data_IF_328945155486
#
_entry.id   IF_328945155486
#
_cell.length_a   1.000
_cell.length_b   1.000
_cell.length_c   1.000
_cell.angle_alpha   90.00
_cell.angle_beta   90.00
_cell.angle_gamma   90.00
#
_symmetry.space_group_name_H-M   'P 1'
#
loop_
_entity.id
_entity.type
_entity.pdbx_description
1 polymer ?
#
# COMPACT_ATOMS: atom_id res chain seq x y z
N UNK A 1 6.06 53.32 -28.47
CA UNK A 1 6.37 52.92 -26.89
C UNK A 1 5.96 51.79 -26.49
N UNK A 2 6.63 50.89 -27.02
CA UNK A 2 5.81 49.36 -26.81
C UNK A 2 6.04 49.35 -25.44
N UNK A 3 5.13 48.54 -24.19
CA UNK A 3 5.64 48.02 -23.19
C UNK A 3 5.69 46.56 -23.84
N UNK A 4 6.26 45.67 -23.39
CA UNK A 4 7.44 44.44 -22.94
C UNK A 4 6.15 43.99 -21.96
N UNK A 5 5.04 43.33 -22.13
CA UNK A 5 4.55 42.52 -21.09
C UNK A 5 5.36 41.53 -20.29
N UNK A 6 5.97 41.03 -19.38
CA UNK A 6 6.68 40.15 -18.70
C UNK A 6 5.90 39.44 -18.68
N UNK A 7 5.43 38.46 -19.07
CA UNK A 7 4.41 36.85 -18.93
C UNK A 7 5.50 36.47 -17.98
N UNK A 8 5.30 36.62 -16.80
CA UNK A 8 5.91 35.91 -15.35
C UNK A 8 5.22 34.34 -15.72
N UNK A 9 6.22 33.74 -15.82
CA UNK A 9 5.42 32.47 -15.85
C UNK A 9 5.86 32.03 -14.90
N UNK A 10 4.87 32.29 -13.37
CA UNK A 10 5.44 31.30 -11.99
C UNK A 10 5.46 29.93 -12.33
N UNK A 11 6.90 29.49 -12.16
CA UNK A 11 7.44 28.54 -12.14
C UNK A 11 6.87 28.00 -10.23
N UNK A 12 5.78 26.94 -11.07
CA UNK A 12 5.08 25.88 -10.24
C UNK A 12 5.86 25.44 -9.27
N UNK A 13 6.79 25.54 -7.95
CA UNK A 13 7.08 24.99 -6.90
C UNK A 13 6.73 24.04 -6.55
N UNK A 14 7.10 22.70 -6.65
CA UNK A 14 6.85 21.35 -6.29
C UNK A 14 7.41 21.04 -4.79
N UNK A 15 6.06 20.88 -3.71
CA UNK A 15 5.76 20.78 -2.27
C UNK A 15 6.74 18.94 -2.33
N UNK A 16 7.54 19.26 -1.34
CA UNK A 16 7.82 18.14 -0.93
C UNK A 16 8.20 17.24 0.60
N UNK A 17 8.51 16.57 0.93
CA UNK A 17 8.50 15.55 2.03
C UNK A 17 9.70 14.56 1.74
N UNK A 18 10.06 14.22 3.09
CA UNK A 18 11.24 13.38 3.05
C UNK A 18 10.80 12.31 4.42
N UNK A 19 10.55 11.20 4.26
CA UNK A 19 10.68 9.87 5.27
C UNK A 19 11.86 9.12 5.38
N UNK A 20 12.37 9.22 6.05
CA UNK A 20 13.77 8.10 6.44
C UNK A 20 13.59 7.25 7.14
N UNK A 21 14.33 5.88 7.10
CA UNK A 21 14.53 4.83 8.27
C UNK A 21 15.30 5.56 9.62
N UNK A 22 15.00 5.40 10.83
CA UNK A 22 16.55 5.55 11.17
C UNK A 22 17.44 4.61 11.91
N UNK A 23 18.21 5.11 10.69
CA UNK A 23 19.57 4.29 10.58
C UNK A 23 20.38 5.64 10.18
N UNK A 24 21.77 5.47 10.67
CA UNK A 24 22.77 6.59 10.14
C UNK A 24 23.18 6.78 8.81
N UNK A 25 23.23 5.88 7.78
CA UNK A 25 22.79 5.72 6.29
C UNK A 25 21.82 6.63 5.73
N UNK A 26 20.60 6.01 6.08
CA UNK A 26 19.20 6.15 6.04
C UNK A 26 19.16 8.33 5.87
N UNK A 27 19.67 8.10 7.40
CA UNK A 27 19.82 10.24 7.87
C UNK A 27 20.85 10.70 6.90
N UNK A 28 22.14 10.47 7.17
CA UNK A 28 22.59 10.64 5.93
C UNK A 28 22.34 11.19 4.92
N UNK A 29 21.46 10.19 3.71
CA UNK A 29 21.24 10.48 2.76
C UNK A 29 19.84 11.44 3.22
N UNK A 30 18.98 11.26 3.10
CA UNK A 30 17.92 12.47 4.07
C UNK A 30 18.70 13.62 3.83
N UNK A 31 19.79 13.90 4.81
CA UNK A 31 20.30 15.87 5.13
C UNK A 31 20.63 15.48 3.44
N UNK A 32 21.54 14.84 2.52
CA UNK A 32 21.94 15.20 1.59
C UNK A 32 21.31 15.40 0.63
N UNK A 33 19.83 15.16 0.33
CA UNK A 33 19.06 15.41 -0.63
C UNK A 33 17.92 16.82 0.09
N UNK A 34 18.21 16.53 1.16
CA UNK A 34 17.37 17.83 1.94
C UNK A 34 18.18 19.28 1.18
N UNK A 35 19.09 19.28 1.78
CA UNK A 35 20.12 20.34 1.13
C UNK A 35 21.14 20.14 -0.39
N UNK A 36 20.43 19.70 -0.93
CA UNK A 36 20.39 19.76 -2.62
C UNK A 36 19.56 20.46 -2.90
N UNK A 37 17.94 19.91 -2.22
CA UNK A 37 16.30 20.47 -3.10
C UNK A 37 16.05 21.90 -2.22
N UNK A 38 17.20 22.26 -1.18
CA UNK A 38 16.82 23.62 -0.23
C UNK A 38 17.68 24.16 -1.50
N UNK A 39 18.64 24.16 -2.16
CA UNK A 39 19.31 24.98 -3.18
C UNK A 39 18.23 25.13 -4.84
N UNK A 40 17.34 24.62 -5.14
CA UNK A 40 16.77 24.58 -6.13
C UNK A 40 15.18 25.00 -5.52
N UNK A 41 14.94 26.27 -6.48
CA UNK A 41 13.56 27.36 -6.25
C UNK A 41 12.20 26.63 -6.58
N UNK A 42 12.56 25.38 -7.57
CA UNK A 42 11.74 24.22 -7.95
C UNK A 42 11.23 23.59 -7.02
N UNK A 43 11.60 23.21 -6.15
CA UNK A 43 11.12 22.51 -4.54
C UNK A 43 10.98 23.36 -3.25
N UNK A 44 10.19 22.58 -2.75
CA UNK A 44 9.61 23.70 -1.27
C UNK A 44 10.17 22.29 -0.06
N UNK A 45 10.01 22.48 0.58
CA UNK A 45 9.62 21.42 2.04
C UNK A 45 7.98 21.94 2.63
N UNK A 46 7.62 21.36 2.74
CA UNK A 46 6.05 20.78 2.77
C UNK A 46 5.40 19.81 3.54
N UNK A 47 5.86 19.66 4.85
CA UNK A 47 5.54 18.21 5.80
C UNK A 47 3.77 18.22 5.71
N UNK A 48 3.10 19.20 5.44
CA UNK A 48 1.71 19.71 5.74
C UNK A 48 1.02 19.05 4.41
N UNK A 49 1.21 19.36 3.22
CA UNK A 49 0.78 19.25 2.21
C UNK A 49 1.62 18.88 1.09
N UNK A 50 2.34 17.87 0.64
CA UNK A 50 3.21 17.25 -0.27
C UNK A 50 2.57 16.88 -1.13
N UNK A 51 3.20 17.40 -2.53
CA UNK A 51 2.99 16.53 -4.17
C UNK A 51 4.07 15.77 -3.91
N UNK A 52 5.18 15.62 -3.67
CA UNK A 52 6.25 14.52 -3.54
C UNK A 52 6.39 14.13 -2.29
N UNK A 53 6.75 12.40 -1.76
CA UNK A 53 7.13 12.01 -1.01
C UNK A 53 8.58 11.28 -1.27
N UNK A 54 9.32 11.84 -0.55
CA UNK A 54 10.57 10.97 -0.50
C UNK A 54 11.01 10.05 0.42
N UNK A 55 11.21 8.88 -0.10
CA UNK A 55 10.79 7.53 1.06
C UNK A 55 12.59 6.80 0.53
N UNK A 56 13.40 6.99 2.14
CA UNK A 56 14.78 6.58 2.17
C UNK A 56 14.74 5.36 3.15
N UNK A 57 14.79 4.21 3.02
CA UNK A 57 14.24 2.98 3.72
C UNK A 57 14.04 1.63 2.57
N UNK A 58 13.59 0.91 3.27
CA UNK A 58 12.66 -0.47 2.98
C UNK A 58 11.39 0.21 2.72
N UNK A 59 11.06 -1.50 2.63
CA UNK A 59 9.03 -1.21 2.73
C UNK A 59 8.41 -0.76 3.59
N UNK A 60 9.15 -0.94 5.20
CA UNK A 60 8.38 -0.82 5.83
C UNK A 60 8.36 0.86 6.53
N UNK A 61 9.23 1.96 5.91
CA UNK A 61 9.61 3.26 5.85
C UNK A 61 8.58 3.55 4.91
N UNK A 62 8.51 3.32 3.65
CA UNK A 62 7.15 3.07 2.71
C UNK A 62 5.84 3.24 3.09
N UNK A 63 5.63 2.01 3.50
CA UNK A 63 4.55 1.80 4.38
C UNK A 63 3.86 2.82 5.41
N UNK A 64 4.94 3.35 6.18
CA UNK A 64 4.86 4.29 7.32
C UNK A 64 4.02 5.65 6.82
N UNK A 65 5.18 5.59 5.40
CA UNK A 65 5.08 6.77 4.84
C UNK A 65 3.75 7.03 4.40
N UNK A 66 2.88 6.01 3.74
CA UNK A 66 1.98 6.01 2.90
C UNK A 66 0.63 6.14 3.90
N UNK A 67 0.86 5.59 4.80
CA UNK A 67 -0.08 5.74 6.07
C UNK A 67 -0.32 6.87 6.94
N UNK A 68 0.50 7.42 6.66
CA UNK A 68 0.78 9.07 7.51
C UNK A 68 0.08 9.97 6.40
N UNK A 69 0.05 9.58 5.10
CA UNK A 69 -0.68 10.24 4.14
C UNK A 69 -1.67 9.75 3.26
N UNK A 70 -2.52 8.89 3.93
CA UNK A 70 -3.63 7.93 2.99
C UNK A 70 -4.84 9.31 2.68
N UNK A 71 -5.17 10.08 3.71
CA UNK A 71 -5.90 11.22 3.48
C UNK A 71 -6.23 11.92 2.35
N UNK A 72 -4.52 11.87 2.15
CA UNK A 72 -4.50 12.82 0.18
C UNK A 72 -3.93 12.06 -0.74
N UNK A 73 -3.89 10.82 -0.90
CA UNK A 73 -2.94 9.65 -1.58
C UNK A 73 -2.56 10.03 -2.69
N UNK A 74 -4.41 10.96 -3.70
CA UNK A 74 -4.10 11.00 -4.58
C UNK A 74 -3.67 12.69 -5.38
N UNK A 75 -3.16 13.27 -4.62
CA UNK A 75 -2.32 14.53 -4.82
C UNK A 75 -0.93 14.09 -4.80
N UNK A 76 -0.32 13.54 -4.06
CA UNK A 76 0.93 12.95 -4.28
C UNK A 76 1.69 11.61 -4.91
N UNK A 77 3.13 11.65 -5.11
CA UNK A 77 3.69 10.47 -5.48
C UNK A 77 4.90 10.38 -4.57
N UNK A 78 4.95 9.49 -4.66
CA UNK A 78 6.11 8.29 -4.12
C UNK A 78 7.70 8.23 -4.95
N UNK A 79 9.10 8.82 -4.54
CA UNK A 79 9.96 8.44 -4.94
C UNK A 79 10.86 7.40 -4.02
N UNK A 80 10.83 6.44 -4.24
CA UNK A 80 11.55 5.65 -2.61
C UNK A 80 12.66 5.10 -3.41
N UNK A 81 13.71 5.40 -2.21
CA UNK A 81 15.57 4.47 -2.21
C UNK A 81 15.45 3.57 -1.09
N UNK A 82 15.67 2.78 -1.96
CA UNK A 82 16.21 1.87 -1.07
C UNK A 82 17.81 1.53 -0.67
N UNK A 83 17.51 1.94 0.86
CA UNK A 83 19.20 1.43 1.53
C UNK A 83 19.20 -0.20 2.35
N UNK A 84 18.36 -0.60 2.20
CA UNK A 84 18.10 -2.16 2.70
C UNK A 84 18.39 -3.57 1.24
N UNK A 85 18.48 -4.21 2.23
CA UNK A 85 18.94 -5.43 0.76
C UNK A 85 17.90 -6.08 0.45
N UNK A 86 16.60 -5.84 0.32
CA UNK A 86 15.11 -6.52 -0.02
C UNK A 86 14.18 -5.03 0.25
N UNK A 87 13.74 -4.62 -1.45
CA UNK A 87 12.56 -3.62 -1.10
C UNK A 87 11.71 -4.00 -2.48
N UNK A 88 10.02 -3.98 -2.21
CA UNK A 88 9.26 -4.39 -2.96
C UNK A 88 8.76 -3.02 -4.09
N UNK A 89 8.78 -1.28 -3.01
CA UNK A 89 8.17 -0.39 -3.50
C UNK A 89 9.62 0.47 -3.83
N UNK A 90 10.22 0.21 -3.03
CA UNK A 90 11.85 0.90 -3.07
C UNK A 90 12.83 0.63 -4.77
N UNK A 91 12.84 0.96 -5.39
CA UNK A 91 13.14 0.81 -6.93
C UNK A 91 14.58 0.85 -6.84
N UNK A 92 14.91 2.58 -6.19
CA UNK A 92 16.07 3.23 -6.69
C UNK A 92 17.37 2.97 -6.15
N UNK A 93 18.07 2.96 -6.28
CA UNK A 93 19.95 3.19 -5.73
C UNK A 93 19.73 4.60 -5.44
N UNK A 94 20.29 4.97 -4.21
CA UNK A 94 20.66 6.09 -3.42
C UNK A 94 21.35 7.07 -4.74
N UNK A 95 22.90 6.31 -5.43
CA UNK A 95 23.29 7.18 -5.84
C UNK A 95 23.25 7.80 -7.22
N UNK A 96 21.87 7.55 -7.31
CA UNK A 96 20.67 8.06 -9.04
C UNK A 96 19.60 9.25 -8.07
N UNK A 97 19.92 9.76 -7.22
CA UNK A 97 19.12 10.54 -6.91
C UNK A 97 19.12 12.20 -7.48
N UNK A 98 20.41 12.83 -7.96
CA UNK A 98 20.40 13.95 -8.86
C UNK A 98 19.96 13.46 -10.02
N UNK A 99 20.04 12.69 -10.97
CA UNK A 99 19.33 12.18 -12.33
C UNK A 99 17.88 12.28 -12.05
N UNK A 100 17.29 11.78 -11.05
CA UNK A 100 16.27 10.96 -10.80
C UNK A 100 15.27 12.40 -10.79
N UNK A 101 15.83 13.63 -9.70
CA UNK A 101 15.06 14.93 -9.48
C UNK A 101 15.45 15.65 -10.90
N UNK A 102 16.14 15.29 -11.41
CA UNK A 102 16.35 16.28 -12.74
C UNK A 102 15.38 15.58 -13.53
N UNK A 103 14.78 14.53 -14.24
CA UNK A 103 14.10 13.61 -14.33
C UNK A 103 12.74 13.92 -13.69
N UNK A 104 12.35 14.34 -12.73
CA UNK A 104 11.15 14.55 -11.99
C UNK A 104 10.89 16.11 -12.56
N UNK A 105 12.04 16.70 -12.95
CA UNK A 105 11.51 18.45 -13.34
C UNK A 105 11.37 18.02 -14.81
N UNK A 106 12.11 17.85 -15.44
CA UNK A 106 11.69 17.51 -16.63
C UNK A 106 10.46 16.90 -17.20
N UNK A 107 9.75 16.18 -16.25
CA UNK A 107 8.23 15.16 -16.59
C UNK A 107 8.83 14.14 -17.34
N UNK A 108 10.26 13.62 -16.91
CA UNK A 108 10.90 12.24 -17.80
C UNK A 108 10.35 11.07 -16.92
N UNK A 109 10.17 10.70 -15.41
CA UNK A 109 10.39 9.68 -15.02
C UNK A 109 8.96 9.02 -15.03
N UNK A 110 8.83 7.96 -15.58
CA UNK A 110 7.58 7.13 -15.64
C UNK A 110 7.41 6.71 -14.18
N UNK A 111 5.79 6.72 -13.86
CA UNK A 111 4.98 6.43 -12.76
C UNK A 111 3.99 5.40 -12.52
N UNK A 112 3.99 4.74 -11.72
CA UNK A 112 3.69 3.08 -11.67
C UNK A 112 2.36 3.41 -10.54
N UNK A 113 1.06 2.58 -11.15
CA UNK A 113 0.23 3.12 -10.11
C UNK A 113 -0.39 1.49 -9.11
N UNK A 114 -0.42 1.68 -7.92
CA UNK A 114 -0.06 0.98 -7.25
C UNK A 114 -1.80 0.87 -6.49
N UNK A 115 -2.80 -0.39 -6.73
CA UNK A 115 -3.99 -0.66 -6.00
C UNK A 115 -4.17 -0.39 -4.63
N UNK A 116 -4.94 0.12 -3.92
CA UNK A 116 -5.73 -0.29 -2.51
C UNK A 116 -6.89 -0.94 -2.28
N UNK A 117 -6.58 -1.75 -1.12
CA UNK A 117 -8.09 -2.49 -0.44
C UNK A 117 -8.29 -0.90 0.45
N UNK A 118 -9.49 -1.47 0.91
CA UNK A 118 -10.72 -0.42 1.55
C UNK A 118 -11.71 -1.38 1.91
N UNK A 119 -11.09 -1.04 3.58
CA UNK A 119 -12.24 -1.76 4.68
C UNK A 119 -13.24 -0.14 5.08
N UNK A 120 -14.71 -0.86 4.72
CA UNK A 120 -15.41 0.05 4.98
C UNK A 120 -16.68 -0.16 5.92
N UNK A 121 -16.57 0.16 7.21
CA UNK A 121 -17.72 -0.13 8.08
C UNK A 121 -18.29 1.46 9.08
N UNK A 122 -19.50 1.41 9.05
CA UNK A 122 -20.67 2.70 9.25
C UNK A 122 -19.51 4.32 8.73
N UNK A 123 -19.37 5.05 9.64
CA UNK A 123 -18.38 6.28 8.84
C UNK A 123 -16.99 6.21 8.68
N UNK A 124 -16.36 4.83 9.16
CA UNK A 124 -14.95 4.51 9.25
C UNK A 124 -14.29 4.03 8.00
N UNK A 125 -13.47 4.33 7.51
CA UNK A 125 -12.45 3.24 6.22
C UNK A 125 -11.43 3.58 6.18
N UNK A 126 -10.52 2.30 6.05
CA UNK A 126 -9.30 2.45 6.11
C UNK A 126 -8.69 1.54 4.78
N UNK A 127 -7.33 2.12 4.95
CA UNK A 127 -6.63 1.12 3.27
C UNK A 127 -5.71 0.72 4.14
N UNK A 128 -5.34 -0.42 2.95
CA UNK A 128 -4.23 -1.11 2.92
C UNK A 128 -3.61 -1.46 1.31
N UNK A 129 -2.09 -1.41 0.94
CA UNK A 129 -1.61 -1.36 -0.19
C UNK A 129 -1.30 -2.96 0.23
N UNK A 130 -0.65 -4.16 0.87
CA UNK A 130 -0.70 -4.97 0.90
C UNK A 130 -1.67 -5.90 0.98
N UNK A 131 -2.13 -6.40 2.10
CA UNK A 131 -3.69 -6.78 2.73
C UNK A 131 -3.86 -6.14 4.11
N UNK A 132 -5.10 -6.30 4.12
CA UNK A 132 -6.31 -6.02 5.51
C UNK A 132 -5.95 -7.97 6.23
N UNK A 133 -6.11 -7.64 6.84
CA UNK A 133 -6.07 -9.03 8.57
C UNK A 133 -7.19 -9.16 9.17
N UNK A 134 -7.97 -9.84 9.40
CA UNK A 134 -8.76 -10.08 10.21
C UNK A 134 -8.57 -11.16 11.07
N UNK A 135 -8.32 -11.09 12.06
CA UNK A 135 -7.24 -11.78 13.26
C UNK A 135 -8.12 -12.10 14.51
N UNK A 136 -8.51 -13.10 15.52
CA UNK A 136 -8.60 -13.68 16.17
C UNK A 136 -7.84 -13.49 17.25
N UNK A 137 -6.70 -12.83 17.25
CA UNK A 137 -5.53 -13.06 17.90
C UNK A 137 -5.24 -13.72 19.31
N UNK A 138 -6.52 -13.94 19.95
CA UNK A 138 -6.12 -15.43 20.94
C UNK A 138 -7.60 -16.36 20.82
N UNK A 139 -8.55 -15.90 20.03
CA UNK A 139 -9.47 -16.78 19.98
C UNK A 139 -10.36 -16.97 18.56
N UNK A 140 -10.57 -18.03 18.33
CA UNK A 140 -11.31 -18.16 16.74
C UNK A 140 -12.26 -17.14 16.38
N UNK A 141 -12.75 -16.55 15.31
CA UNK A 141 -13.19 -15.59 15.47
C UNK A 141 -14.47 -16.14 14.04
N UNK A 142 -15.46 -15.36 14.18
CA UNK A 142 -16.96 -16.06 13.38
C UNK A 142 -17.66 -15.41 12.77
N UNK A 143 -17.52 -15.38 11.20
CA UNK A 143 -18.20 -14.69 10.27
C UNK A 143 -19.17 -15.28 9.10
N UNK A 144 -20.00 -14.86 8.84
CA UNK A 144 -20.94 -14.88 7.32
C UNK A 144 -19.86 -14.17 6.19
N UNK A 145 -19.47 -14.68 5.24
CA UNK A 145 -19.07 -13.57 4.43
C UNK A 145 -20.25 -13.87 2.77
N UNK A 146 -20.18 -13.06 2.40
CA UNK A 146 -20.76 -12.61 1.27
C UNK A 146 -19.96 -11.99 0.29
N UNK A 147 -20.28 -12.49 -1.06
CA UNK A 147 -19.99 -11.84 -2.12
C UNK A 147 -20.70 -10.98 -3.05
N UNK A 148 -20.72 -9.69 -2.89
CA UNK A 148 -21.58 -8.92 -3.67
C UNK A 148 -23.36 -9.23 -3.35
N UNK A 149 -23.34 -9.69 -2.08
CA UNK A 149 -24.78 -9.60 -1.40
C UNK A 149 -25.06 -10.85 -1.04
N UNK A 150 -24.64 -12.06 -1.76
CA UNK A 150 -24.85 -13.35 -1.82
C UNK A 150 -24.26 -13.97 -0.85
N UNK A 151 -24.67 -14.60 0.09
CA UNK A 151 -23.51 -16.02 0.60
C UNK A 151 -22.66 -16.98 0.66
N UNK A 152 -21.45 -16.34 0.62
CA UNK A 152 -20.16 -17.16 0.04
C UNK A 152 -19.28 -18.19 0.99
N UNK A 153 -19.71 -17.36 2.09
CA UNK A 153 -19.03 -18.68 3.55
C UNK A 153 -19.49 -18.39 4.67
N UNK A 154 -19.50 -19.30 5.73
CA UNK A 154 -19.62 -19.50 6.71
C UNK A 154 -18.26 -19.69 7.57
N UNK A 155 -17.77 -18.77 7.99
CA UNK A 155 -16.33 -18.73 8.07
C UNK A 155 -16.13 -19.41 10.09
N UNK A 156 -15.27 -20.04 9.90
CA UNK A 156 -14.89 -20.15 11.81
C UNK A 156 -13.24 -20.64 12.07
N UNK A 157 -12.24 -19.52 12.49
CA UNK A 157 -11.25 -20.06 12.36
C UNK A 157 -10.36 -18.77 13.01
N UNK A 158 -8.79 -19.07 12.52
CA UNK A 158 -7.84 -17.81 13.82
C UNK A 158 -7.80 -16.31 12.80
N UNK A 159 -8.13 -16.67 11.72
CA UNK A 159 -8.09 -15.22 10.74
C UNK A 159 -8.44 -15.09 9.15
N UNK A 160 -8.55 -14.34 8.87
CA UNK A 160 -8.78 -13.98 6.88
C UNK A 160 -7.63 -12.97 6.66
N UNK A 161 -7.28 -13.36 5.89
CA UNK A 161 -5.88 -12.27 5.20
C UNK A 161 -7.01 -11.72 3.50
N UNK A 162 -7.16 -10.83 3.63
CA UNK A 162 -7.40 -9.89 2.05
C UNK A 162 -6.02 -9.24 1.76
N UNK A 163 -5.96 -10.10 0.86
CA UNK A 163 -4.81 -9.27 -0.36
C UNK A 163 -4.89 -9.07 -1.75
N UNK A 164 -3.91 -7.55 -1.82
CA UNK A 164 -4.01 -6.92 -3.05
C UNK A 164 -3.17 -7.66 -3.64
N UNK A 165 -3.42 -7.87 -5.46
CA UNK A 165 -2.03 -8.39 -5.95
C UNK A 165 -0.48 -8.41 -5.49
N UNK A 166 -0.31 -6.88 -5.16
CA UNK A 166 0.74 -6.65 -4.49
C UNK A 166 1.40 -7.33 -3.35
N UNK A 167 0.28 -7.24 -2.35
CA UNK A 167 0.68 -8.30 -1.41
C UNK A 167 0.39 -9.36 -1.06
N UNK A 168 0.87 -10.08 -2.26
CA UNK A 168 0.23 -11.54 -2.79
C UNK A 168 1.82 -11.82 -2.32
N UNK A 169 2.45 -11.53 -2.44
CA UNK A 169 4.08 -12.09 -2.03
C UNK A 169 4.70 -11.45 -0.43
N UNK A 170 3.50 -10.80 0.03
CA UNK A 170 4.07 -10.37 1.30
C UNK A 170 3.54 -11.62 1.99
N UNK A 171 2.77 -11.72 3.92
CA UNK A 171 2.11 -12.31 4.02
C UNK A 171 1.19 -13.28 3.87
N UNK A 172 0.20 -13.01 3.10
CA UNK A 172 -0.38 -13.48 2.49
C UNK A 172 0.41 -14.83 1.86
N UNK A 173 1.74 -15.04 0.85
CA UNK A 173 2.31 -16.07 0.65
C UNK A 173 2.75 -16.94 2.08
N UNK A 174 3.24 -16.36 3.07
CA UNK A 174 3.51 -17.28 4.30
C UNK A 174 2.19 -18.16 5.24
N UNK A 175 0.95 -18.02 4.55
CA UNK A 175 -0.20 -18.67 4.80
C UNK A 175 -0.57 -19.34 3.40
N UNK A 176 -0.11 -19.69 2.67
CA UNK A 176 -0.14 -20.64 1.25
C UNK A 176 -0.98 -19.80 0.29
N UNK A 177 -1.43 -18.55 0.54
CA UNK A 177 -2.12 -17.77 -0.51
C UNK A 177 -1.21 -17.91 -2.03
N UNK A 178 -1.66 -17.51 -3.53
CA UNK A 178 -0.86 -17.57 -4.20
C UNK A 178 -0.24 -16.17 -4.87
N UNK A 179 0.52 -16.15 -5.65
CA UNK A 179 1.42 -15.22 -5.66
C UNK A 179 0.50 -14.81 -7.27
N UNK A 180 0.27 -13.41 -7.34
CA UNK A 180 -0.58 -12.72 -7.95
C UNK A 180 0.42 -11.62 -9.02
N UNK A 181 -0.13 -11.86 -10.19
CA UNK A 181 0.98 -10.69 -11.23
C UNK A 181 0.15 -9.45 -10.66
N UNK A 182 1.09 -8.54 -10.67
CA UNK A 182 0.44 -7.22 -10.29
C UNK A 182 -0.35 -5.89 -11.41
N UNK A 183 -0.46 -6.70 -12.52
CA UNK A 183 -1.56 -6.27 -13.46
C UNK A 183 -2.40 -6.81 -13.52
N UNK A 184 -3.34 -7.72 -12.42
CA UNK A 184 -4.32 -8.04 -11.94
C UNK A 184 -4.41 -7.28 -10.98
N UNK A 185 -5.93 -6.73 -10.99
CA UNK A 185 -6.49 -5.43 -10.61
C UNK A 185 -7.60 -5.98 -9.82
N UNK A 186 -7.06 -6.60 -8.62
CA UNK A 186 -8.34 -7.50 -7.62
C UNK A 186 -7.59 -7.93 -6.51
N UNK A 187 -8.43 -8.32 -5.84
CA UNK A 187 -7.48 -8.62 -4.12
C UNK A 187 -8.20 -10.34 -3.90
N UNK A 188 -7.56 -10.92 -2.94
CA UNK A 188 -7.33 -12.36 -2.87
C UNK A 188 -7.56 -12.40 -1.60
N UNK A 189 -8.73 -13.87 -0.85
CA UNK A 189 -8.86 -13.85 0.42
C UNK A 189 -8.28 -14.93 0.50
N UNK A 190 -7.64 -15.51 2.02
CA UNK A 190 -6.79 -16.48 2.23
C UNK A 190 -7.23 -16.80 3.67
N UNK A 191 -7.79 -18.09 4.24
CA UNK A 191 -8.42 -18.34 5.47
C UNK A 191 -6.79 -18.63 6.29
N UNK A 192 -7.18 -17.91 7.35
CA UNK A 192 -6.12 -18.68 7.99
C UNK A 192 -6.57 -19.89 9.39
N UNK A 193 -6.38 -20.92 9.36
CA UNK A 193 -6.20 -22.06 10.40
C UNK A 193 -8.10 -22.29 10.79
N UNK A 194 -8.52 -22.09 9.11
CA UNK A 194 -10.04 -22.71 9.06
C UNK A 194 -10.75 -24.04 9.55
N UNK A 195 -11.60 -23.92 10.76
CA UNK A 195 -12.38 -24.80 11.02
C UNK A 195 -13.28 -25.60 10.32
N UNK A 196 -12.73 -26.76 9.60
CA UNK A 196 -13.97 -27.52 9.02
C UNK A 196 -15.00 -28.81 9.97
N UNK A 197 -16.08 -28.40 9.63
CA UNK A 197 -17.25 -29.31 10.62
C UNK A 197 -18.69 -29.26 10.40
N UNK A 198 -19.31 -30.04 10.82
CA UNK A 198 -21.13 -30.38 10.37
C UNK A 198 -21.68 -28.67 10.07
N UNK A 199 -21.19 -27.80 10.88
CA UNK A 199 -21.73 -26.27 10.70
C UNK A 199 -20.58 -25.35 10.48
N UNK A 200 -19.18 -25.65 9.73
CA UNK A 200 -18.58 -24.69 9.04
C UNK A 200 -18.13 -25.42 8.21
N UNK A 201 -17.74 -24.82 6.82
CA UNK A 201 -17.97 -25.33 5.81
C UNK A 201 -17.22 -24.54 4.74
N UNK A 202 -15.52 -24.13 5.37
CA UNK A 202 -14.60 -23.34 4.78
C UNK A 202 -14.03 -23.50 3.74
N UNK A 203 -13.90 -22.70 2.67
CA UNK A 203 -13.45 -23.09 1.11
C UNK A 203 -12.21 -23.91 1.09
N UNK A 204 -11.20 -23.75 1.82
CA UNK A 204 -10.01 -24.39 2.23
C UNK A 204 -8.95 -24.27 0.88
N UNK A 205 -9.09 -23.47 0.02
CA UNK A 205 -8.35 -22.33 -0.98
C UNK A 205 -8.40 -21.23 -1.06
N UNK A 206 -6.86 -20.50 -1.42
CA UNK A 206 -7.29 -18.92 -1.55
C UNK A 206 -8.32 -18.74 -2.95
N UNK A 207 -8.99 -17.32 -2.62
CA UNK A 207 -9.97 -17.05 -4.04
C UNK A 207 -9.59 -15.98 -4.59
N UNK A 208 -9.51 -15.34 -5.44
CA UNK A 208 -9.00 -14.45 -6.54
C UNK A 208 -10.45 -13.63 -7.12
N UNK A 209 -10.37 -12.29 -6.46
CA UNK A 209 -11.30 -11.77 -7.23
C UNK A 209 -11.10 -10.40 -8.06
N UNK A 210 -11.62 -10.22 -8.74
CA UNK A 210 -11.46 -9.07 -9.66
C UNK A 210 -12.03 -8.08 -8.78
N UNK A 211 -11.63 -6.44 -9.28
CA UNK A 211 -11.77 -5.30 -8.70
C UNK A 211 -13.00 -5.14 -8.29
N UNK A 212 -14.17 -5.15 -9.02
CA UNK A 212 -15.50 -4.74 -8.67
C UNK A 212 -15.86 -5.94 -7.69
N UNK A 213 -15.65 -6.44 -6.99
CA UNK A 213 -16.16 -7.51 -6.31
C UNK A 213 -16.27 -6.85 -4.94
N UNK A 214 -16.70 -6.88 -3.73
CA UNK A 214 -17.02 -6.76 -2.65
C UNK A 214 -17.08 -7.87 -1.87
N UNK A 215 -16.81 -7.82 -0.80
CA UNK A 215 -16.47 -8.78 0.11
C UNK A 215 -17.38 -7.82 1.70
N UNK A 216 -18.23 -8.75 2.02
CA UNK A 216 -19.12 -8.37 3.08
C UNK A 216 -18.91 -9.17 4.04
N UNK A 217 -19.00 -9.42 5.51
CA UNK A 217 -18.64 -9.47 6.38
C UNK A 217 -19.55 -9.36 7.87
N UNK A 218 -20.42 -10.42 7.99
CA UNK A 218 -21.41 -10.24 9.66
C UNK A 218 -21.06 -11.24 10.34
N UNK A 219 -20.59 -10.47 11.94
CA UNK A 219 -20.18 -10.96 13.56
C UNK A 219 -21.06 -12.26 13.19
N UNK A 220 -20.77 -13.43 14.20
CA UNK A 220 -21.78 -14.29 14.66
C UNK A 220 -21.03 -14.36 15.70
N UNK A 221 -22.00 -14.66 16.49
CA UNK A 221 -21.99 -15.23 18.43
C UNK A 221 -21.39 -14.64 18.68
N UNK A 222 -20.78 -13.13 18.67
CA UNK A 222 -19.70 -11.98 19.27
C UNK A 222 -18.41 -12.29 19.04
N UNK A 223 -18.32 -13.19 18.10
CA UNK A 223 -16.99 -13.51 17.92
C UNK A 223 -15.99 -12.73 16.67
N UNK A 224 -16.06 -11.12 17.01
CA UNK A 224 -15.24 -10.36 16.01
C UNK A 224 -13.65 -10.70 15.93
N UNK A 225 -13.04 -10.25 15.15
CA UNK A 225 -11.36 -10.22 14.84
C UNK A 225 -11.18 -8.71 15.00
N UNK A 226 -9.98 -8.40 14.85
CA UNK A 226 -8.85 -7.57 15.53
C UNK A 226 -8.58 -7.12 13.84
N UNK A 227 -8.81 -5.51 13.01
CA UNK A 227 -8.44 -5.32 11.99
C UNK A 227 -6.82 -4.63 11.98
N UNK A 228 -5.79 -5.48 11.14
CA UNK A 228 -4.80 -4.99 11.16
C UNK A 228 -4.62 -4.53 9.43
N UNK A 229 -3.76 -3.42 9.00
CA UNK A 229 -3.63 -3.00 7.76
C UNK A 229 -1.77 -3.02 7.64
N UNK A 230 -1.51 -3.62 6.75
CA UNK A 230 0.14 -3.39 6.17
C UNK A 230 0.53 -3.40 7.43
N UNK A 231 0.58 -4.55 8.34
CA UNK A 231 1.47 -4.71 9.51
C UNK A 231 0.78 -3.75 10.79
N UNK A 232 -0.30 -2.36 10.74
CA UNK A 232 -0.92 -1.89 11.73
C UNK A 232 -1.91 -2.39 12.15
N UNK A 233 -1.81 -1.95 13.36
CA UNK A 233 -3.30 -2.52 14.33
C UNK A 233 -4.28 -1.73 13.96
N UNK A 234 -5.16 -0.95 13.34
CA UNK A 234 -6.13 -0.28 13.23
C UNK A 234 -7.31 -0.08 14.13
N UNK A 235 -8.12 -1.43 14.43
CA UNK A 235 -9.17 -1.40 14.86
C UNK A 235 -8.96 -3.02 16.31
N UNK A 236 -8.93 -2.66 17.64
CA UNK A 236 -8.85 -4.05 18.25
C UNK A 236 -9.74 -5.04 18.35
N UNK A 237 -11.04 -4.60 17.29
CA UNK A 237 -12.03 -4.90 17.63
C UNK A 237 -12.97 -4.46 16.23
N UNK A 238 -13.41 -5.32 15.33
CA UNK A 238 -14.08 -5.28 13.75
C UNK A 238 -15.52 -4.18 13.97
N UNK A 239 -16.19 -3.92 13.40
CA UNK A 239 -17.23 -3.53 13.18
C UNK A 239 -18.14 -4.93 13.19
N UNK A 240 -19.03 -5.14 13.60
CA UNK A 240 -20.04 -5.89 13.72
C UNK A 240 -20.81 -6.51 12.06
N UNK A 241 -20.83 -5.72 11.16
CA UNK A 241 -20.85 -5.67 9.75
C UNK A 241 -20.04 -4.47 9.31
N UNK A 242 -19.11 -5.21 7.58
CA UNK A 242 -18.53 -4.27 7.77
C UNK A 242 -17.99 -4.66 6.12
N UNK A 243 -17.44 -4.16 4.98
CA UNK A 243 -17.08 -4.54 3.78
C UNK A 243 -15.67 -4.22 3.68
N UNK A 244 -15.34 -5.06 2.37
CA UNK A 244 -13.37 -4.75 1.69
C UNK A 244 -13.66 -5.07 0.44
N UNK A 245 -13.07 -4.18 -0.29
CA UNK A 245 -13.37 -3.92 -1.52
C UNK A 245 -11.81 -3.80 -2.44
N UNK A 246 -11.78 -3.59 -3.16
CA UNK A 246 -10.73 -2.49 -4.25
C UNK A 246 -11.06 -1.17 -3.65
N UNK A 247 -10.22 0.02 -3.67
CA UNK A 247 -10.88 1.36 -3.66
C UNK A 247 -10.16 1.75 -4.88
N UNK A 248 -11.16 3.31 -5.38
CA UNK A 248 -11.00 4.01 -6.05
C UNK A 248 -9.54 4.59 -6.08
N UNK A 249 -9.17 5.01 -4.74
CA UNK A 249 -7.59 5.63 -4.66
C UNK A 249 -6.37 4.55 -5.30
N UNK A 250 -5.30 4.91 -5.61
CA UNK A 250 -4.12 4.15 -6.27
C UNK A 250 -3.15 5.42 -5.90
N UNK A 251 -2.26 4.71 -5.04
CA UNK A 251 -0.72 5.22 -4.68
C UNK A 251 0.31 5.09 -6.24
N UNK A 252 0.86 6.28 -6.16
CA UNK A 252 1.27 6.71 -7.65
C UNK A 252 2.92 6.78 -6.96
N UNK A 253 3.76 6.06 -7.72
CA UNK A 253 5.38 5.75 -7.57
C UNK A 253 5.76 5.99 -8.53
N UNK A 254 7.15 6.40 -8.63
CA UNK A 254 7.53 6.72 -9.61
C UNK A 254 8.96 5.46 -9.86
N UNK A 255 8.80 5.18 -10.90
CA UNK A 255 9.18 3.47 -11.15
C UNK A 255 10.16 3.87 -12.99
N UNK A 256 10.83 2.96 -12.84
CA UNK A 256 12.05 2.67 -14.41
C UNK A 256 11.53 1.88 -14.98
N UNK A 257 10.85 0.78 -13.84
CA UNK A 257 10.54 -0.63 -15.12
C UNK A 257 9.15 -0.56 -15.44
N UNK A 258 9.10 -1.26 -16.98
CA UNK A 258 7.68 -1.27 -17.55
C UNK A 258 6.91 -2.16 -16.85
N UNK A 259 7.65 -3.49 -16.56
CA UNK A 259 7.21 -4.64 -15.87
C UNK A 259 8.13 -5.20 -15.15
N UNK A 260 8.04 -5.00 -13.59
CA UNK A 260 8.72 -5.56 -12.44
C UNK A 260 8.32 -6.67 -12.08
N UNK A 261 7.32 -7.11 -12.33
CA UNK A 261 6.79 -8.81 -11.87
C UNK A 261 7.39 -9.27 -11.35
N UNK A 262 8.45 -9.87 -12.70
CA UNK A 262 9.33 -11.20 -12.55
C UNK A 262 10.76 -10.60 -12.13
N UNK A 263 11.13 -9.46 -11.75
CA UNK A 263 12.14 -8.90 -11.28
C UNK A 263 11.96 -9.03 -9.77
N UNK A 264 10.56 -8.49 -9.50
CA UNK A 264 10.14 -8.80 -8.00
C UNK A 264 9.96 -9.85 -6.98
N UNK A 265 9.48 -10.78 -8.15
CA UNK A 265 9.34 -11.82 -7.79
C UNK A 265 10.61 -12.77 -7.85
N UNK A 266 11.88 -12.96 -8.76
CA UNK A 266 13.12 -13.16 -8.46
C UNK A 266 13.42 -12.39 -6.87
N UNK A 267 13.43 -10.99 -6.74
CA UNK A 267 14.39 -10.36 -5.27
C UNK A 267 13.81 -10.96 -4.36
N UNK A 268 11.88 -11.50 -4.53
CA UNK A 268 11.74 -11.37 -3.23
C UNK A 268 11.76 -13.03 -2.69
N UNK A 269 12.15 -14.14 -3.76
CA UNK A 269 12.42 -15.39 -3.66
C UNK A 269 13.79 -15.84 -3.83
N UNK A 270 14.72 -14.91 -3.89
CA UNK A 270 16.40 -15.10 -3.75
C UNK A 270 17.00 -15.92 -5.06
N UNK A 271 16.31 -15.68 -6.24
CA UNK A 271 17.22 -16.10 -7.31
C UNK A 271 17.40 -15.14 -8.85
#
# INVERSE_FOLDING_TARGET
MWVKSKILIRLRVMRYCIFSRDDERSQKMSFEISSFLEKDAFFSLDEASPELAIVIGGDGTFLGALHKNIGRINQMKFLCFNTGTIGYYNEFDVASFKELIHSIKEKSLPTRAFSLLKYSANDCSHFAINELILSGLVKNMEYEVFLDGEKFEDYFGMGLVISSSTGSMGYNRSINGSIVDIQIDGMQMTEIAAIRSKAYSPIGSPVVFSKDRVLTFKEKNSRSGSLLADNILLEKKCAKEFSISMAQEKVICYSLEKDPFLARVKKTLGF
#
